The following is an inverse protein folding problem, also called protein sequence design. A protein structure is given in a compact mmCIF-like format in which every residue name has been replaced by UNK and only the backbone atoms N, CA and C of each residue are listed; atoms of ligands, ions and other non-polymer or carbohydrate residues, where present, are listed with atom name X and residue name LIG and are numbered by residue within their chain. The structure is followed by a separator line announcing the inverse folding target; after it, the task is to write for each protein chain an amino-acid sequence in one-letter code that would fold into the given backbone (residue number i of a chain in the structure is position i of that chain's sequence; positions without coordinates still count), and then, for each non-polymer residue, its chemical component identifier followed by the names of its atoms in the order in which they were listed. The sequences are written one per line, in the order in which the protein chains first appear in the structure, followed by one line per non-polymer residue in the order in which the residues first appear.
data_IF_796864490831
#
_entry.id   IF_796864490831
#
_cell.length_a   1.000
_cell.length_b   1.000
_cell.length_c   1.000
_cell.angle_alpha   90.00
_cell.angle_beta   90.00
_cell.angle_gamma   90.00
#
_symmetry.space_group_name_H-M   'P 1'
#
loop_
_entity.id
_entity.type
_entity.pdbx_description
1 polymer ?
#
# COMPACT_ATOMS: atom_id res chain seq x y z
N UNK A 1 1.89 2.70 -11.09
CA UNK A 1 3.18 1.93 -11.42
C UNK A 1 4.10 2.48 -10.17
N UNK A 2 3.19 1.87 -9.00
CA UNK A 2 4.56 1.99 -7.38
C UNK A 2 4.77 0.44 -7.18
N UNK A 3 4.61 -0.36 -7.63
CA UNK A 3 4.58 -2.04 -7.38
C UNK A 3 5.80 -2.31 -8.63
N UNK A 4 5.72 -2.21 -9.42
CA UNK A 4 7.08 -3.08 -10.30
C UNK A 4 8.40 -2.34 -9.73
N UNK A 5 8.23 -1.15 -9.59
CA UNK A 5 9.67 -0.62 -8.30
C UNK A 5 10.34 -1.62 -7.63
N UNK A 6 9.39 -1.89 -6.91
CA UNK A 6 9.59 -2.40 -5.87
C UNK A 6 10.34 -3.76 -5.80
N UNK A 7 9.98 -4.46 -7.10
CA UNK A 7 10.57 -5.79 -7.39
C UNK A 7 12.42 -5.91 -7.66
N UNK A 8 12.42 -4.25 -8.47
CA UNK A 8 13.89 -4.42 -8.91
C UNK A 8 14.71 -3.73 -8.08
N UNK A 9 14.34 -3.79 -6.88
CA UNK A 9 15.64 -3.68 -5.48
C UNK A 9 15.19 -4.83 -4.88
N UNK A 10 15.69 -6.25 -5.80
CA UNK A 10 16.48 -7.13 -5.44
C UNK A 10 18.39 -6.79 -5.15
N UNK A 11 18.39 -6.17 -3.99
CA UNK A 11 19.83 -5.53 -3.13
C UNK A 11 20.84 -6.95 -3.04
N UNK A 12 21.52 -6.76 -4.03
CA UNK A 12 22.73 -7.75 -5.05
C UNK A 12 24.13 -6.93 -4.70
N UNK A 13 23.98 -5.82 -4.65
CA UNK A 13 25.46 -5.06 -4.26
C UNK A 13 25.24 -3.77 -3.13
N UNK A 14 25.95 -4.31 -1.41
CA UNK A 14 25.67 -3.81 -0.60
C UNK A 14 26.23 -2.24 -0.40
N UNK A 15 27.43 -2.11 -1.17
CA UNK A 15 27.93 -0.95 -0.77
C UNK A 15 27.39 0.26 -1.72
N UNK A 16 26.54 0.23 -2.83
CA UNK A 16 26.47 1.28 -3.92
C UNK A 16 24.56 1.24 -3.69
N UNK A 17 24.21 0.00 -3.16
CA UNK A 17 22.65 0.40 -2.54
C UNK A 17 22.68 1.64 -1.40
N UNK A 18 23.34 1.47 -0.43
CA UNK A 18 23.54 1.56 0.84
C UNK A 18 23.53 3.53 0.44
N UNK A 19 24.69 3.84 -0.09
CA UNK A 19 25.27 5.18 -0.48
C UNK A 19 24.22 5.82 -1.28
N UNK A 20 22.88 4.97 -2.51
CA UNK A 20 22.14 5.80 -2.87
C UNK A 20 20.58 6.09 -2.19
N UNK A 21 20.68 5.11 -0.91
CA UNK A 21 20.00 5.20 -0.14
C UNK A 21 19.87 6.55 0.87
N UNK A 22 21.27 6.45 1.39
CA UNK A 22 21.56 7.84 1.27
C UNK A 22 21.29 9.23 0.95
N UNK A 23 21.63 9.00 -0.22
CA UNK A 23 21.37 10.56 -0.92
C UNK A 23 19.92 10.78 -1.09
N UNK A 24 18.88 9.90 -0.93
CA UNK A 24 17.46 10.21 -1.08
C UNK A 24 16.96 10.62 0.17
N UNK A 25 17.49 10.67 1.40
CA UNK A 25 17.22 10.84 2.25
C UNK A 25 17.42 12.26 2.68
N UNK A 26 15.92 13.16 3.31
CA UNK A 26 16.34 14.53 4.06
C UNK A 26 17.48 14.14 5.31
N UNK A 27 17.31 15.34 5.55
CA UNK A 27 18.66 15.69 6.53
C UNK A 27 18.06 15.65 7.88
N UNK A 28 16.40 15.63 8.00
CA UNK A 28 15.83 15.45 9.77
C UNK A 28 15.77 13.60 9.51
N UNK A 29 15.46 12.70 8.31
CA UNK A 29 15.52 11.64 8.42
C UNK A 29 16.68 10.97 8.66
N UNK A 30 17.90 11.64 8.25
CA UNK A 30 19.17 10.95 8.32
C UNK A 30 19.42 11.02 9.49
N UNK A 31 19.38 12.22 10.70
CA UNK A 31 19.52 12.24 12.14
C UNK A 31 19.28 11.00 13.02
N UNK A 32 17.50 9.93 12.47
CA UNK A 32 17.27 9.22 12.95
C UNK A 32 17.54 7.99 12.45
N UNK A 33 17.86 8.05 11.40
CA UNK A 33 18.58 6.16 11.06
C UNK A 33 19.93 6.80 11.01
N UNK A 34 20.91 7.67 11.41
CA UNK A 34 22.30 7.67 11.67
C UNK A 34 23.15 6.42 12.25
N UNK A 35 22.53 5.62 13.03
CA UNK A 35 23.04 4.54 13.70
C UNK A 35 22.86 3.43 13.31
N UNK A 36 22.09 3.15 11.85
CA UNK A 36 22.24 2.14 10.67
C UNK A 36 23.35 1.97 10.00
N UNK A 37 23.60 1.16 9.72
CA UNK A 37 25.12 0.63 8.73
C UNK A 37 24.75 -0.07 7.52
N UNK A 38 23.50 -0.55 7.50
CA UNK A 38 22.68 -1.54 6.53
C UNK A 38 22.02 -0.96 6.09
N UNK A 39 21.33 -1.26 4.82
CA UNK A 39 19.99 -0.89 4.23
C UNK A 39 19.06 -1.29 4.90
N UNK A 40 19.32 -2.51 5.13
CA UNK A 40 18.06 -3.16 5.87
C UNK A 40 17.62 -2.73 7.26
N UNK A 41 18.71 -1.78 7.81
CA UNK A 41 18.66 -1.60 9.38
C UNK A 41 18.25 0.00 9.00
N UNK A 42 18.52 0.78 7.68
CA UNK A 42 17.78 2.02 7.79
C UNK A 42 16.63 1.68 7.09
N UNK A 43 16.29 0.65 6.69
CA UNK A 43 14.51 0.40 5.91
C UNK A 43 13.74 0.35 7.72
N UNK A 44 14.03 -0.86 8.44
CA UNK A 44 13.68 -1.17 9.28
C UNK A 44 13.11 0.05 10.52
N UNK A 45 14.26 1.11 10.03
CA UNK A 45 14.26 1.97 11.40
C UNK A 45 13.40 3.09 11.07
N UNK A 46 12.97 3.25 9.32
CA UNK A 46 12.24 4.05 9.14
C UNK A 46 11.25 3.35 9.13
N UNK A 47 10.64 2.22 9.37
CA UNK A 47 9.28 1.95 9.07
C UNK A 47 8.67 1.62 10.57
N UNK A 48 9.54 1.51 11.87
CA UNK A 48 9.49 1.68 12.96
C UNK A 48 8.74 2.89 13.56
N UNK A 49 9.84 3.82 12.69
CA UNK A 49 9.36 5.79 13.18
C UNK A 49 8.20 5.95 12.07
N UNK A 50 7.74 5.61 10.90
CA UNK A 50 6.47 6.43 10.09
C UNK A 50 5.34 4.98 9.77
N UNK A 51 5.79 4.21 9.68
CA UNK A 51 4.98 3.16 9.79
C UNK A 51 4.49 2.56 11.08
N UNK A 52 2.99 2.91 11.65
CA UNK A 52 2.34 2.20 13.16
C UNK A 52 1.59 1.14 12.70
N UNK A 53 1.80 -0.23 12.90
CA UNK A 53 1.18 -1.60 12.67
C UNK A 53 0.34 -1.92 14.10
N UNK A 54 -0.11 -0.71 14.13
CA UNK A 54 -1.20 -0.48 15.66
C UNK A 54 -2.30 -0.97 15.39
N UNK A 55 -3.26 -2.29 16.04
CA UNK A 55 -4.61 -2.64 15.86
C UNK A 55 -5.58 -1.85 15.33
N UNK A 56 -5.62 -0.33 15.60
CA UNK A 56 -6.00 1.16 15.11
C UNK A 56 -6.11 1.59 13.70
N UNK A 57 -5.06 1.27 13.29
CA UNK A 57 -4.83 1.53 12.06
C UNK A 57 -5.15 0.51 10.47
N UNK A 58 -5.09 -0.73 11.66
CA UNK A 58 -5.33 -1.98 10.88
C UNK A 58 -6.72 -2.16 10.66
N UNK A 59 -7.36 -1.52 12.29
CA UNK A 59 -9.26 -1.81 11.71
C UNK A 59 -9.66 -0.71 10.88
N UNK A 60 -9.02 0.60 11.18
CA UNK A 60 -8.95 1.89 10.81
C UNK A 60 -9.14 1.59 8.43
N UNK A 61 -8.20 1.05 8.30
CA UNK A 61 -7.76 0.47 7.03
C UNK A 61 -8.46 -0.90 6.35
N UNK A 62 -8.92 -1.49 7.22
CA UNK A 62 -10.38 -2.86 7.18
C UNK A 62 -11.60 -2.18 6.67
N UNK A 63 -12.08 -1.35 7.72
CA UNK A 63 -13.12 -0.71 7.59
C UNK A 63 -13.23 0.53 6.15
N UNK A 64 -12.02 1.21 5.94
CA UNK A 64 -12.34 2.20 4.43
C UNK A 64 -12.23 1.30 3.45
N UNK A 65 -11.62 0.10 3.61
CA UNK A 65 -11.89 -0.97 2.38
C UNK A 65 -13.19 -1.51 1.77
N UNK A 66 -13.84 -2.15 3.15
CA UNK A 66 -15.47 -2.73 2.98
C UNK A 66 -15.66 -1.48 2.73
N UNK A 67 -15.56 -0.66 2.65
CA UNK A 67 -16.34 0.85 2.43
C UNK A 67 -16.10 1.45 1.19
N UNK A 68 -15.17 0.81 0.95
CA UNK A 68 -14.77 1.52 -0.73
C UNK A 68 -16.30 1.85 -1.59
N UNK A 69 -16.44 3.03 -2.29
CA UNK A 69 -17.18 3.24 -3.59
C UNK A 69 -16.21 3.73 -4.40
N UNK A 70 -16.85 3.43 -5.63
CA UNK A 70 -16.33 3.98 -7.08
C UNK A 70 -17.00 5.37 -7.05
N UNK A 71 -16.31 6.38 -7.30
CA UNK A 71 -16.69 7.96 -7.24
C UNK A 71 -16.58 8.15 -8.92
N UNK A 72 -17.79 8.58 -8.95
CA UNK A 72 -18.81 8.69 -10.60
C UNK A 72 -17.78 9.97 -11.49
N UNK A 73 -17.21 10.35 -10.58
CA UNK A 73 -16.54 11.92 -10.85
C UNK A 73 -15.06 11.83 -11.54
N UNK A 74 -14.61 10.07 -10.80
CA UNK A 74 -12.87 10.03 -11.55
C UNK A 74 -13.23 8.55 -12.35
N UNK A 75 -12.08 8.98 -13.18
CA UNK A 75 -11.73 7.62 -13.88
C UNK A 75 -12.26 5.81 -13.30
N UNK A 76 -12.64 5.04 -14.15
CA UNK A 76 -12.52 3.39 -13.26
C UNK A 76 -11.00 2.94 -13.07
N UNK A 77 -9.93 3.57 -13.60
CA UNK A 77 -8.44 3.47 -13.36
C UNK A 77 -7.99 4.20 -12.36
N UNK A 78 -8.49 5.26 -12.49
CA UNK A 78 -8.21 6.09 -10.85
C UNK A 78 -8.96 5.50 -9.38
N UNK A 79 -10.26 5.24 -9.57
CA UNK A 79 -10.68 4.21 -8.67
C UNK A 79 -10.33 2.75 -8.48
N UNK A 80 -9.84 2.11 -9.91
CA UNK A 80 -8.61 0.64 -9.49
C UNK A 80 -7.37 1.21 -8.39
N UNK A 81 -7.05 2.23 -9.04
CA UNK A 81 -5.84 2.36 -8.16
C UNK A 81 -5.80 2.74 -6.60
N UNK A 82 -6.96 2.80 -6.21
CA UNK A 82 -7.06 3.86 -5.06
C UNK A 82 -7.33 2.48 -4.21
N UNK A 83 -8.68 1.55 -4.86
CA UNK A 83 -8.69 -0.16 -4.59
C UNK A 83 -7.40 -0.67 -4.34
N UNK A 84 -6.26 -0.63 -5.00
CA UNK A 84 -5.21 -1.72 -5.19
C UNK A 84 -4.46 -0.66 -4.35
N UNK A 85 -4.74 0.29 -3.82
CA UNK A 85 -3.31 1.11 -3.06
C UNK A 85 -3.43 0.67 -1.47
N UNK A 86 -5.20 0.41 -1.22
CA UNK A 86 -6.13 -0.07 0.27
C UNK A 86 -5.57 -1.68 0.09
N UNK A 87 -5.67 -2.54 -0.34
CA UNK A 87 -5.25 -4.01 -0.64
C UNK A 87 -3.59 -4.00 -0.40
N UNK A 88 -2.82 -3.00 -1.03
CA UNK A 88 -0.99 -3.06 -0.66
C UNK A 88 -1.27 -2.64 0.54
N UNK A 89 -1.83 -1.63 1.23
CA UNK A 89 -1.51 -1.03 2.40
C UNK A 89 -2.26 -2.19 3.34
N UNK A 90 -3.26 -3.11 3.24
CA UNK A 90 -3.53 -3.85 4.03
C UNK A 90 -3.10 -5.08 4.39
N UNK A 91 -2.07 -5.76 3.17
CA UNK A 91 -1.01 -6.67 3.07
C UNK A 91 -0.04 -6.75 4.23
N UNK A 92 0.19 -4.56 3.94
CA UNK A 92 1.67 -4.89 4.68
C UNK A 92 1.51 -4.89 5.82
N UNK A 93 0.61 -3.48 6.45
CA UNK A 93 -0.12 -3.49 8.13
C UNK A 93 -1.01 -4.56 8.69
N UNK A 94 -1.76 -5.30 7.96
CA UNK A 94 -2.86 -6.11 8.78
C UNK A 94 -2.39 -7.62 8.13
N UNK A 95 -3.05 -8.41 7.54
CA UNK A 95 -3.25 -9.81 7.27
C UNK A 95 -3.86 -9.66 5.54
N UNK A 96 -3.41 -10.32 4.74
CA UNK A 96 -3.67 -10.39 3.63
C UNK A 96 -5.43 -10.62 3.39
N UNK A 97 -6.00 -9.91 2.13
CA UNK A 97 -7.37 -9.71 2.18
C UNK A 97 -7.51 -10.96 0.84
N UNK A 98 -8.12 -11.95 1.19
CA UNK A 98 -8.63 -13.15 0.12
C UNK A 98 -8.69 -12.67 -1.20
N UNK A 99 -8.73 -13.33 -2.50
CA UNK A 99 -8.81 -12.29 -3.57
C UNK A 99 -10.63 -12.52 -3.51
N UNK A 100 -11.41 -13.33 -2.78
CA UNK A 100 -13.00 -13.27 -2.54
C UNK A 100 -13.65 -11.95 -2.03
N UNK A 101 -12.94 -12.14 -1.29
CA UNK A 101 -13.04 -10.58 -0.62
C UNK A 101 -12.88 -9.08 -1.43
N UNK A 102 -11.45 -9.20 -1.84
CA UNK A 102 -11.73 -8.23 -3.17
C UNK A 102 -12.16 -7.73 -4.10
N UNK A 103 -12.96 -9.37 -4.65
CA UNK A 103 -13.99 -9.15 -5.38
C UNK A 103 -15.43 -9.31 -5.11
N UNK A 104 -15.75 -9.12 -3.90
CA UNK A 104 -16.95 -8.57 -3.10
C UNK A 104 -16.90 -7.38 -2.93
N UNK A 105 -15.90 -6.75 -2.60
CA UNK A 105 -15.85 -5.05 -2.52
C UNK A 105 -15.90 -4.66 -3.58
N UNK A 106 -15.42 -4.98 -4.53
CA UNK A 106 -15.32 -4.40 -5.94
C UNK A 106 -16.51 -4.52 -6.16
N UNK A 107 -17.12 -5.47 -6.54
CA UNK A 107 -18.84 -5.41 -7.11
C UNK A 107 -19.32 -5.19 -6.12
N UNK A 108 -19.28 -4.49 -5.07
CA UNK A 108 -20.16 -4.08 -3.92
C UNK A 108 -19.90 -2.17 -3.91
N UNK A 109 -19.14 -1.63 -4.60
CA UNK A 109 -18.43 -0.93 -4.81
C UNK A 109 -19.15 0.24 -6.08
N UNK A 110 -18.78 -0.90 -7.02
CA UNK A 110 -19.81 -0.03 -7.92
C UNK A 110 -20.97 0.42 -8.26
N UNK A 111 -21.21 1.90 -8.95
CA UNK A 111 -22.28 2.54 -9.23
C UNK A 111 -23.91 1.66 -9.52
N UNK A 112 -24.80 2.43 -8.88
CA UNK A 112 -26.09 1.58 -8.98
C UNK A 112 -26.79 1.46 -10.64
N UNK A 113 -25.99 2.31 -11.20
CA UNK A 113 -25.68 2.14 -12.95
C UNK A 113 -25.38 1.24 -13.08
N UNK A 114 -24.30 0.67 -12.64
CA UNK A 114 -23.30 -0.51 -13.56
C UNK A 114 -24.07 -2.13 -13.06
N UNK A 115 -24.81 -1.73 -11.60
CA UNK A 115 -25.86 -2.80 -10.76
C UNK A 115 -26.56 -3.39 -11.57
N UNK A 116 -27.16 -2.55 -13.01
CA UNK A 116 -28.71 -2.80 -13.29
C UNK A 116 -28.21 -3.90 -14.73
N UNK A 117 -27.10 -4.50 -15.03
CA UNK A 117 -26.64 -6.14 -15.30
C UNK A 117 -27.63 -7.53 -14.18
N UNK A 118 -28.99 -7.30 -14.55
CA UNK A 118 -29.80 -8.02 -14.06
C UNK A 118 -29.15 -9.74 -14.90
N UNK A 119 -28.89 -10.16 -14.33
CA UNK A 119 -27.97 -11.70 -14.17
C UNK A 119 -29.09 -12.21 -12.43
N UNK A 120 -30.77 -13.17 -13.25
CA UNK A 120 -31.31 -14.06 -12.71
C UNK A 120 -32.73 -13.02 -12.77
N UNK A 121 -33.38 -12.66 -13.52
CA UNK A 121 -35.09 -13.87 -13.66
C UNK A 121 -34.66 -14.68 -14.55
#
# INVERSE_FOLDING_TARGET
MVATKFKIMRFQDGGAAYSITIWYLSDSVLRNVKNETTVTGIWLKLESLYITKSLKNQIYLKVKFFRFKIEEDRSLDENLDELNKLVIDLEYIAEKIDDENQAMVFLNSLPSACSQLDIIT
#
